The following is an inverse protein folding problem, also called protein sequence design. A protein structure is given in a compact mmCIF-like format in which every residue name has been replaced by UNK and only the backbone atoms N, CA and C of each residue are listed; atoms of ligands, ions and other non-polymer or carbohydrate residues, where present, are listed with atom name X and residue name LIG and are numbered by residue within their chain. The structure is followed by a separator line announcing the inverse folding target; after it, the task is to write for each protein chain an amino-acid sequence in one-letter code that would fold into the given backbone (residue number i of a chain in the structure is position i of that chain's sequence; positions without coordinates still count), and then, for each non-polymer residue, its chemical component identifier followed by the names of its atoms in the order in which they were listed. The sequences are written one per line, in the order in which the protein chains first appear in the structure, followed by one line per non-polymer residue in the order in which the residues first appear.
data_IF_924089874714
#
_entry.id   IF_924089874714
#
_cell.length_a   1.000
_cell.length_b   1.000
_cell.length_c   1.000
_cell.angle_alpha   90.00
_cell.angle_beta   90.00
_cell.angle_gamma   90.00
#
_symmetry.space_group_name_H-M   'P 1'
#
loop_
_entity.id
_entity.type
_entity.pdbx_description
1 polymer ?
#
# COMPACT_ATOMS: atom_id res chain seq x y z
N UNK A 1 -21.27 -10.46 6.37
CA UNK A 1 -21.91 -9.76 6.88
C UNK A 1 -21.74 -8.95 7.93
N UNK A 2 -21.22 -9.58 8.70
CA UNK A 2 -20.36 -8.30 10.13
C UNK A 2 -19.69 -7.80 9.61
N UNK A 3 -18.51 -7.48 8.21
CA UNK A 3 -18.10 -6.60 8.08
C UNK A 3 -18.34 -5.29 7.23
N UNK A 4 -19.35 -6.24 6.76
CA UNK A 4 -20.36 -5.14 6.26
C UNK A 4 -20.97 -3.71 6.54
N UNK A 5 -21.69 -4.21 7.83
CA UNK A 5 -22.21 -3.66 8.83
C UNK A 5 -21.34 -2.39 9.39
N UNK A 6 -20.11 -3.25 9.71
CA UNK A 6 -18.91 -2.05 10.58
C UNK A 6 -18.71 -1.31 9.56
N UNK A 7 -18.32 -1.52 8.21
CA UNK A 7 -17.82 -0.79 7.50
C UNK A 7 -19.13 0.38 7.11
N UNK A 8 -20.51 0.01 7.08
CA UNK A 8 -21.43 1.27 7.33
C UNK A 8 -21.53 2.12 8.25
N UNK A 9 -21.54 1.27 9.32
CA UNK A 9 -21.69 2.45 10.64
C UNK A 9 -20.61 2.74 11.04
N UNK A 10 -19.14 2.66 10.38
CA UNK A 10 -18.07 3.79 10.51
C UNK A 10 -18.32 4.89 9.22
N UNK A 11 -18.42 4.53 8.12
CA UNK A 11 -19.28 5.63 7.35
C UNK A 11 -20.21 6.71 7.87
N UNK A 12 -20.76 6.14 8.80
CA UNK A 12 -21.76 7.03 9.34
C UNK A 12 -20.92 8.21 10.13
N UNK A 13 -19.84 7.61 10.70
CA UNK A 13 -19.28 8.18 11.69
C UNK A 13 -17.86 9.39 11.37
N UNK A 14 -17.01 8.34 10.48
CA UNK A 14 -16.17 9.35 10.28
C UNK A 14 -16.18 9.55 8.63
N UNK A 15 -15.23 10.63 7.93
CA UNK A 15 -15.17 11.04 6.90
C UNK A 15 -14.27 10.33 6.02
N UNK A 16 -13.23 9.38 6.56
CA UNK A 16 -12.14 7.96 5.96
C UNK A 16 -12.16 7.01 7.27
N UNK A 17 -12.55 6.06 6.37
CA UNK A 17 -11.72 4.41 6.88
C UNK A 17 -11.11 3.70 6.39
N UNK A 18 -9.88 3.85 7.13
CA UNK A 18 -8.90 3.05 6.35
C UNK A 18 -8.64 1.78 6.97
N UNK A 19 -8.28 0.66 5.86
CA UNK A 19 -8.58 -1.01 6.26
C UNK A 19 -6.73 -1.20 6.34
N UNK A 20 -6.06 -1.59 6.69
CA UNK A 20 -4.83 -2.04 7.04
C UNK A 20 -4.84 -3.56 6.88
N UNK A 21 -4.62 -4.28 6.06
CA UNK A 21 -4.41 -5.63 5.39
C UNK A 21 -3.11 -6.28 5.21
N UNK A 22 -3.22 -7.69 5.61
CA UNK A 22 -1.77 -8.71 5.17
C UNK A 22 -1.58 -8.23 3.68
N UNK A 23 -0.54 -8.33 3.16
CA UNK A 23 -0.19 -8.85 1.73
C UNK A 23 -0.56 -9.36 1.28
N UNK A 24 -1.46 -8.71 -0.25
CA UNK A 24 -2.08 -9.56 -1.22
C UNK A 24 -1.56 -10.72 -1.64
N UNK A 25 -2.07 -12.05 -1.70
CA UNK A 25 -1.85 -12.73 -2.13
C UNK A 25 -1.33 -13.93 -0.71
N UNK A 26 -1.58 -13.74 0.32
CA UNK A 26 -1.12 -14.12 1.59
C UNK A 26 -2.27 -15.06 2.10
N UNK A 27 -3.51 -14.21 2.25
CA UNK A 27 -4.94 -14.73 2.74
C UNK A 27 -5.87 -14.60 1.84
N UNK A 28 -7.29 -15.50 1.85
CA UNK A 28 -8.08 -15.36 1.26
C UNK A 28 -8.97 -14.21 1.35
N UNK A 29 -9.00 -12.79 2.42
CA UNK A 29 -10.18 -12.13 2.77
C UNK A 29 -9.60 -10.88 1.56
N UNK A 30 -8.72 -10.62 0.54
CA UNK A 30 -8.79 -9.53 -0.37
C UNK A 30 -9.84 -9.14 -0.71
N UNK A 31 -10.53 -10.52 -1.57
CA UNK A 31 -11.84 -10.31 -2.17
C UNK A 31 -13.00 -10.31 -1.51
N UNK A 32 -12.73 -10.25 -0.42
CA UNK A 32 -13.75 -9.90 0.63
C UNK A 32 -13.85 -8.56 1.02
N UNK A 33 -12.92 -7.85 1.29
CA UNK A 33 -12.70 -6.54 1.98
C UNK A 33 -12.32 -5.66 0.72
N UNK A 34 -12.39 -6.21 -0.65
CA UNK A 34 -12.68 -5.52 -1.60
C UNK A 34 -13.82 -5.06 -2.04
N UNK A 35 -14.83 -5.51 -1.56
CA UNK A 35 -16.72 -5.49 -1.99
C UNK A 35 -16.67 -4.21 -1.12
N UNK A 36 -16.39 -3.97 0.10
CA UNK A 36 -16.84 -2.74 1.11
C UNK A 36 -15.73 -1.62 0.92
N UNK A 37 -14.59 -1.52 0.51
CA UNK A 37 -14.12 -0.79 0.19
C UNK A 37 -14.42 0.20 -0.93
N UNK A 38 -13.50 1.56 -1.46
CA UNK A 38 -14.04 2.53 -2.45
C UNK A 38 -12.70 2.47 -3.47
N UNK A 39 -11.44 2.76 -2.58
CA UNK A 39 -10.25 2.62 -2.95
C UNK A 39 -9.73 1.76 -2.55
N UNK A 40 -8.45 1.06 -3.59
CA UNK A 40 -7.57 0.07 -3.15
C UNK A 40 -5.89 1.04 -3.22
N UNK A 41 -4.94 1.02 -2.36
CA UNK A 41 -3.61 0.97 -2.45
C UNK A 41 -3.10 -0.10 -2.37
N UNK A 42 -2.33 -0.17 -3.38
CA UNK A 42 -1.01 -1.46 -3.31
C UNK A 42 0.23 -0.72 -2.67
N UNK A 43 0.64 -0.84 -2.09
CA UNK A 43 1.82 -0.63 -1.37
C UNK A 43 3.30 -1.54 -1.82
N UNK A 44 3.94 -0.94 -2.91
CA UNK A 44 5.35 -1.33 -3.15
C UNK A 44 6.69 -0.82 -2.53
N UNK A 45 7.44 -1.70 -1.85
CA UNK A 45 8.69 -1.09 -1.17
C UNK A 45 9.80 -1.56 -2.06
N UNK A 46 10.55 -0.50 -2.75
CA UNK A 46 11.59 -0.04 -3.51
C UNK A 46 12.93 -1.19 -3.01
N UNK A 47 12.94 -1.81 -3.50
CA UNK A 47 14.32 -3.19 -3.22
C UNK A 47 13.61 -4.21 -2.23
N UNK A 48 12.50 -4.51 -1.97
CA UNK A 48 11.86 -5.83 -1.51
C UNK A 48 10.44 -6.55 -2.31
N UNK A 49 10.25 -5.91 -3.21
CA UNK A 49 9.29 -6.34 -4.55
C UNK A 49 10.55 -7.00 -5.41
N UNK A 50 10.08 -7.62 -5.77
CA UNK A 50 10.52 -8.77 -7.29
C UNK A 50 10.44 -8.11 -8.26
N UNK A 51 10.75 -6.99 -9.04
CA UNK A 51 10.43 -6.64 -10.64
C UNK A 51 9.41 -7.93 -11.55
N UNK A 52 9.66 -9.31 -11.53
CA UNK A 52 9.36 -10.10 -11.69
C UNK A 52 7.70 -10.30 -11.36
N UNK A 53 7.29 -10.19 -10.51
CA UNK A 53 6.13 -9.78 -10.06
C UNK A 53 4.93 -8.77 -10.00
N UNK A 54 5.82 -7.29 -11.06
CA UNK A 54 4.59 -6.59 -12.17
C UNK A 54 3.69 -6.96 -12.80
N UNK A 55 4.16 -8.14 -13.50
CA UNK A 55 2.64 -8.52 -13.98
C UNK A 55 1.58 -8.99 -13.51
N UNK A 56 1.76 -9.20 -11.73
CA UNK A 56 0.67 -10.13 -11.05
C UNK A 56 -0.28 -8.63 -10.35
N UNK A 57 0.33 -7.21 -10.53
CA UNK A 57 -0.23 -6.16 -10.13
C UNK A 57 -0.78 -5.74 -11.07
N UNK A 58 -0.68 -5.52 -12.19
CA UNK A 58 -1.60 -5.46 -13.53
C UNK A 58 -2.70 -6.23 -13.75
N UNK A 59 -2.20 -7.67 -13.53
CA UNK A 59 -3.45 -8.43 -13.76
C UNK A 59 -4.43 -8.39 -12.29
N UNK A 60 -4.32 -7.78 -11.31
CA UNK A 60 -4.79 -7.49 -10.25
C UNK A 60 -6.16 -6.11 -10.93
N UNK A 61 -5.77 -5.41 -11.41
CA UNK A 61 -6.14 -4.14 -11.89
C UNK A 61 -7.02 -4.36 -13.28
N UNK A 62 -6.11 -5.21 -14.07
CA UNK A 62 -7.12 -5.68 -15.33
C UNK A 62 -8.08 -6.45 -15.52
N UNK A 63 -8.22 -7.59 -14.44
CA UNK A 63 -9.29 -8.36 -13.41
C UNK A 63 -9.95 -7.72 -13.31
N UNK A 64 -10.62 -6.27 -12.85
CA UNK A 64 -11.40 -5.79 -11.71
C UNK A 64 -11.42 -6.31 -9.99
N UNK A 65 -9.94 -6.80 -9.61
CA UNK A 65 -10.33 -7.68 -8.74
C UNK A 65 -10.15 -6.82 -7.42
N UNK A 66 -9.95 -5.91 -7.78
CA UNK A 66 -9.71 -4.66 -6.32
C UNK A 66 -10.53 -3.22 -7.14
N UNK A 67 -11.20 -2.49 -6.28
CA UNK A 67 -11.80 -1.51 -7.52
C UNK A 67 -11.02 -0.51 -7.23
N UNK A 68 -10.85 0.80 -7.98
CA UNK A 68 -9.52 1.81 -8.21
C UNK A 68 -8.42 1.46 -7.80
N UNK A 69 -7.90 0.66 -7.56
CA UNK A 69 -6.78 0.54 -7.58
C UNK A 69 -5.84 1.70 -7.67
N UNK A 70 -4.67 1.56 -6.87
CA UNK A 70 -3.66 2.98 -7.52
C UNK A 70 -2.19 1.88 -6.53
N UNK A 71 -1.05 2.94 -7.20
CA UNK A 71 0.24 1.96 -6.87
C UNK A 71 0.86 3.27 -6.01
N UNK A 72 1.04 2.40 -4.74
CA UNK A 72 2.07 3.75 -4.28
C UNK A 72 3.62 3.31 -3.77
N UNK A 73 4.40 3.52 -4.58
CA UNK A 73 5.83 3.31 -4.40
C UNK A 73 6.58 3.46 -2.75
N UNK A 74 6.69 2.98 -1.84
CA UNK A 74 7.62 3.15 -0.65
C UNK A 74 9.06 2.91 -0.35
N UNK A 75 9.40 3.91 0.35
CA UNK A 75 11.28 3.60 0.51
C UNK A 75 11.51 4.08 -0.79
N UNK A 76 11.22 5.21 -1.58
CA UNK A 76 12.28 4.69 -2.97
C UNK A 76 13.34 5.89 -2.42
N UNK A 77 14.29 5.29 -3.00
CA UNK A 77 15.45 5.98 -3.01
C UNK A 77 16.06 6.70 -4.60
N UNK A 78 15.52 8.19 -4.34
CA UNK A 78 15.95 8.69 -5.63
C UNK A 78 18.03 8.95 -5.49
N UNK A 79 18.00 8.52 -6.23
CA UNK A 79 19.60 8.71 -6.34
C UNK A 79 19.31 10.10 -6.92
N UNK A 80 20.01 10.91 -7.08
CA UNK A 80 20.30 12.02 -7.63
C UNK A 80 21.12 12.01 -8.53
N UNK A 81 20.73 11.65 -9.88
CA UNK A 81 21.63 12.13 -10.90
C UNK A 81 21.69 13.42 -11.35
N UNK A 82 22.81 13.76 -10.96
CA UNK A 82 22.85 15.35 -10.54
C UNK A 82 22.45 16.03 -12.07
N UNK A 83 21.31 17.34 -11.83
CA UNK A 83 20.92 17.92 -12.92
C UNK A 83 20.40 19.19 -11.82
N UNK A 84 20.76 19.97 -11.65
CA UNK A 84 20.25 20.93 -10.66
C UNK A 84 18.53 21.50 -10.81
N UNK A 85 17.67 21.51 -10.22
CA UNK A 85 16.72 22.12 -9.04
C UNK A 85 16.48 21.78 -8.13
N UNK A 86 17.17 22.54 -7.27
CA UNK A 86 16.75 22.54 -5.67
C UNK A 86 15.47 22.70 -5.40
N UNK A 87 14.78 22.19 -4.92
CA UNK A 87 13.88 22.70 -3.50
C UNK A 87 14.30 21.42 -2.52
N UNK A 88 14.52 22.08 -1.33
CA UNK A 88 15.16 21.69 -0.47
C UNK A 88 14.02 21.03 0.34
N UNK A 89 14.10 20.24 0.82
CA UNK A 89 13.17 19.09 1.58
C UNK A 89 13.88 18.49 3.17
N UNK A 90 13.79 19.31 4.06
CA UNK A 90 14.33 19.12 5.40
C UNK A 90 14.15 17.80 5.51
N UNK A 91 15.64 17.18 6.07
CA UNK A 91 15.30 15.76 6.02
C UNK A 91 14.76 15.54 7.84
N UNK A 92 13.63 14.96 7.72
CA UNK A 92 13.46 14.79 9.56
C UNK A 92 14.17 13.41 9.84
N UNK A 93 15.20 13.05 10.36
CA UNK A 93 15.61 11.71 10.64
C UNK A 93 14.96 11.49 12.02
N UNK A 94 14.06 10.24 11.61
CA UNK A 94 14.06 9.49 12.53
C UNK A 94 14.58 7.87 12.29
N UNK A 95 15.53 7.69 13.04
CA UNK A 95 16.22 6.17 13.82
C UNK A 95 14.65 5.37 14.41
N UNK A 96 14.20 4.49 13.81
CA UNK A 96 13.22 3.65 14.68
C UNK A 96 13.06 2.24 13.56
N UNK A 97 13.76 1.23 14.76
CA UNK A 97 13.48 0.00 14.33
C UNK A 97 14.85 -0.56 13.96
N UNK A 98 16.18 -0.89 14.82
CA UNK A 98 17.13 -1.33 15.08
C UNK A 98 16.41 -2.82 15.00
N UNK A 99 16.41 -4.16 14.14
CA UNK A 99 16.28 -5.38 14.67
C UNK A 99 17.66 -5.85 14.24
N UNK A 100 18.27 -6.27 15.97
CA UNK A 100 19.35 -6.40 16.33
C UNK A 100 18.83 -8.19 15.77
N UNK A 101 19.67 -8.82 14.47
CA UNK A 101 19.76 -10.20 14.79
C UNK A 101 20.92 -10.55 15.26
N UNK A 102 20.58 -11.67 16.58
CA UNK A 102 22.33 -11.99 16.91
C UNK A 102 22.16 -13.44 16.71
N UNK A 103 22.82 -14.06 15.97
CA UNK A 103 23.44 -15.55 15.77
C UNK A 103 22.12 -16.48 15.45
#
# INVERSE_FOLDING_TARGET
QSLDKLIEALREQYEYVIIDTVPYGMVADAPIISRVVDLCIYVIREGVMDRRRLPDVENLYTGGKLPRLSVLLNDARYKHAGYGYGYGYYGYGNNYYGYQNQK
#
